data_IF_131612009272
#
_entry.id   IF_131612009272
#
_cell.length_a   1.000
_cell.length_b   1.000
_cell.length_c   1.000
_cell.angle_alpha   90.00
_cell.angle_beta   90.00
_cell.angle_gamma   90.00
#
_symmetry.space_group_name_H-M   'P 1'
#
loop_
_entity.id
_entity.type
_entity.pdbx_description
1 polymer ?
#
# COMPACT_ATOMS: atom_id res chain seq x y z
N UNK A 1 76.01 -37.53 -56.09
CA UNK A 1 75.01 -37.30 -56.91
C UNK A 1 74.09 -35.99 -56.81
N UNK A 2 73.90 -35.30 -57.49
CA UNK A 2 73.48 -34.09 -57.89
C UNK A 2 72.25 -33.43 -57.11
N UNK A 3 72.48 -32.38 -56.67
CA UNK A 3 71.29 -31.15 -57.19
C UNK A 3 70.18 -30.75 -55.65
N UNK A 4 70.23 -30.11 -55.47
CA UNK A 4 69.72 -28.46 -55.28
C UNK A 4 68.11 -28.13 -56.04
N UNK A 5 67.92 -26.87 -55.24
CA UNK A 5 66.72 -25.84 -55.67
C UNK A 5 65.68 -26.67 -55.57
N UNK A 6 64.83 -25.60 -54.27
CA UNK A 6 64.21 -24.19 -54.45
C UNK A 6 63.25 -24.26 -55.77
N UNK A 7 61.56 -24.37 -54.77
CA UNK A 7 61.11 -22.90 -55.04
C UNK A 7 59.14 -23.03 -54.88
N UNK A 8 59.36 -21.51 -54.44
CA UNK A 8 58.14 -20.58 -54.58
C UNK A 8 56.31 -21.82 -54.43
N UNK A 9 55.97 -21.18 -54.01
CA UNK A 9 54.72 -19.74 -53.20
C UNK A 9 54.06 -19.58 -52.91
N UNK A 10 53.56 -19.13 -51.31
CA UNK A 10 52.43 -18.34 -51.16
C UNK A 10 50.89 -18.46 -51.52
N UNK A 11 50.26 -18.81 -50.08
CA UNK A 11 48.71 -18.41 -49.87
C UNK A 11 49.10 -18.40 -48.65
N UNK A 12 48.34 -17.21 -47.85
CA UNK A 12 48.31 -16.91 -46.72
C UNK A 12 47.15 -17.47 -45.75
N UNK A 13 47.35 -17.57 -44.25
CA UNK A 13 46.13 -17.65 -43.39
C UNK A 13 47.24 -17.31 -42.11
N UNK A 14 46.58 -16.04 -41.82
CA UNK A 14 46.59 -15.22 -40.69
C UNK A 14 46.13 -15.99 -39.22
N UNK A 15 47.01 -17.36 -38.65
CA UNK A 15 46.17 -17.20 -37.28
C UNK A 15 46.55 -16.68 -36.33
N UNK A 16 45.74 -15.21 -35.75
CA UNK A 16 46.04 -14.67 -34.67
C UNK A 16 45.30 -15.39 -33.40
N UNK A 17 46.22 -16.16 -32.37
CA UNK A 17 45.96 -17.07 -30.92
C UNK A 17 44.98 -15.44 -30.22
N UNK A 18 43.79 -15.50 -29.88
CA UNK A 18 42.79 -15.57 -29.52
C UNK A 18 42.47 -16.09 -28.27
N UNK A 19 43.49 -16.46 -27.44
CA UNK A 19 42.78 -17.65 -26.19
C UNK A 19 41.75 -15.88 -25.20
N UNK A 20 40.67 -16.51 -25.14
CA UNK A 20 39.45 -15.77 -24.82
C UNK A 20 39.83 -16.18 -23.06
N UNK A 21 39.89 -14.72 -22.33
CA UNK A 21 39.27 -14.33 -21.55
C UNK A 21 38.20 -14.06 -21.57
N UNK A 22 37.28 -15.00 -20.90
CA UNK A 22 35.91 -14.87 -20.83
C UNK A 22 35.75 -13.91 -19.20
N UNK A 23 36.24 -12.54 -19.65
CA UNK A 23 34.93 -11.34 -18.73
C UNK A 23 33.97 -11.48 -18.73
N UNK A 24 33.59 -11.93 -17.14
CA UNK A 24 31.91 -12.03 -17.38
C UNK A 24 31.85 -10.93 -16.70
N UNK A 25 31.96 -9.52 -17.72
CA UNK A 25 31.21 -8.54 -17.23
C UNK A 25 29.79 -8.70 -17.78
N UNK A 26 28.67 -9.04 -16.86
CA UNK A 26 27.00 -8.98 -16.62
C UNK A 26 27.51 -7.37 -15.87
N UNK A 27 26.73 -6.13 -16.24
CA UNK A 27 26.82 -5.16 -15.77
C UNK A 27 26.01 -4.97 -14.90
N UNK A 28 26.11 -5.32 -13.53
CA UNK A 28 25.43 -3.94 -12.59
C UNK A 28 24.37 -2.97 -13.15
N UNK A 29 23.42 -2.97 -13.48
CA UNK A 29 22.49 -2.25 -13.68
C UNK A 29 21.46 -2.32 -13.17
N UNK A 30 20.67 -1.62 -12.11
CA UNK A 30 19.87 -1.21 -11.68
C UNK A 30 19.95 -1.22 -10.30
N UNK A 31 20.83 -0.81 -9.23
CA UNK A 31 20.17 -0.57 -7.81
C UNK A 31 19.38 0.46 -8.37
N UNK A 32 18.23 0.81 -8.18
CA UNK A 32 17.52 1.61 -7.35
C UNK A 32 17.08 1.36 -6.05
N UNK A 33 17.66 2.87 -5.70
CA UNK A 33 17.97 3.12 -4.13
C UNK A 33 16.20 3.12 -4.37
N UNK A 34 15.75 1.65 -3.30
CA UNK A 34 14.39 1.96 -2.39
C UNK A 34 14.63 2.42 -1.32
N UNK A 35 14.73 3.64 -1.07
CA UNK A 35 14.75 3.92 0.11
C UNK A 35 14.12 3.02 0.91
N UNK A 36 13.94 1.43 1.42
CA UNK A 36 12.98 1.46 2.54
C UNK A 36 13.19 2.14 3.67
N UNK A 37 12.24 2.39 4.43
CA UNK A 37 12.51 3.43 6.07
C UNK A 37 13.27 2.43 7.28
N UNK A 38 14.23 2.53 7.14
CA UNK A 38 15.27 1.91 8.37
C UNK A 38 14.53 1.99 9.38
N UNK A 39 14.08 2.71 9.64
CA UNK A 39 13.35 3.30 10.58
C UNK A 39 12.42 2.90 11.41
N UNK A 40 11.88 1.53 10.84
CA UNK A 40 10.99 0.52 11.07
C UNK A 40 11.51 -0.77 11.92
N UNK A 41 12.67 -0.70 12.08
CA UNK A 41 13.26 -2.17 12.85
C UNK A 41 14.98 -1.97 13.52
N UNK A 42 15.32 0.21 13.27
CA UNK A 42 15.89 0.56 14.43
C UNK A 42 15.56 0.61 16.59
N UNK A 43 16.71 -0.37 16.62
CA UNK A 43 15.90 0.57 18.47
C UNK A 43 16.49 1.79 18.37
N UNK A 44 15.66 2.85 19.63
CA UNK A 44 15.79 3.89 20.63
C UNK A 44 16.93 4.25 20.14
N UNK A 45 18.26 3.72 21.22
CA UNK A 45 19.16 3.58 21.14
C UNK A 45 20.57 4.13 19.64
N UNK A 46 19.74 3.45 18.37
CA UNK A 46 20.44 4.05 17.52
C UNK A 46 19.96 4.74 16.45
N UNK A 47 18.46 5.48 16.79
CA UNK A 47 18.20 6.73 16.48
C UNK A 47 18.71 7.87 16.30
N UNK A 48 19.35 8.39 14.81
CA UNK A 48 19.93 9.72 14.70
C UNK A 48 18.86 10.34 14.07
N UNK A 49 18.28 11.51 14.58
CA UNK A 49 17.29 12.26 14.81
C UNK A 49 17.68 13.51 13.23
N UNK A 50 18.97 13.70 13.19
CA UNK A 50 19.44 14.31 11.84
C UNK A 50 19.04 13.37 10.33
N UNK A 51 20.20 11.91 11.33
CA UNK A 51 19.26 11.33 9.44
C UNK A 51 17.86 11.10 9.17
N UNK A 52 17.07 11.09 10.24
CA UNK A 52 16.06 10.50 10.11
C UNK A 52 15.06 11.93 9.84
N UNK A 53 15.66 13.02 9.86
CA UNK A 53 14.73 14.25 8.97
C UNK A 53 15.75 14.40 7.68
N UNK A 54 16.63 13.92 7.14
CA UNK A 54 16.83 14.36 6.06
C UNK A 54 16.50 13.32 5.41
N UNK A 55 16.39 11.48 5.78
CA UNK A 55 15.43 11.14 5.10
C UNK A 55 14.36 11.19 4.63
N UNK A 56 13.26 11.90 5.89
CA UNK A 56 11.90 12.47 5.60
C UNK A 56 12.41 13.81 4.77
N UNK A 57 12.96 14.58 4.50
CA UNK A 57 12.80 15.76 4.06
C UNK A 57 13.42 15.58 2.50
N UNK A 58 14.14 14.96 2.21
CA UNK A 58 14.83 14.76 1.01
C UNK A 58 14.26 13.57 -0.07
N UNK A 59 13.02 12.93 0.05
CA UNK A 59 12.53 11.93 -0.43
C UNK A 59 11.95 12.52 -2.21
N UNK A 60 11.26 12.26 -2.66
CA UNK A 60 10.50 12.52 -4.05
C UNK A 60 9.12 12.32 -3.57
N UNK A 61 8.07 13.07 -3.55
CA UNK A 61 6.90 13.17 -3.09
C UNK A 61 5.83 13.22 -4.11
N UNK A 62 5.06 12.57 -4.63
CA UNK A 62 3.43 13.28 -5.29
C UNK A 62 3.39 14.55 -5.24
N UNK A 63 3.28 15.56 -5.96
CA UNK A 63 3.15 17.02 -5.70
C UNK A 63 1.66 17.20 -5.28
N UNK A 64 0.62 16.22 -5.21
CA UNK A 64 -0.37 16.71 -4.73
C UNK A 64 -0.22 16.84 -3.08
N UNK A 65 1.00 16.00 -2.29
CA UNK A 65 1.07 16.42 -1.17
C UNK A 65 1.98 16.96 -0.35
N UNK A 66 3.15 17.87 -1.67
CA UNK A 66 4.30 18.88 -1.70
C UNK A 66 3.57 19.88 -0.24
N UNK A 67 4.42 19.84 0.79
CA UNK A 67 4.35 21.41 1.28
C UNK A 67 2.77 21.03 2.63
N UNK A 68 2.25 19.85 2.64
CA UNK A 68 0.94 19.70 3.13
C UNK A 68 0.92 18.88 4.19
N UNK A 69 0.15 18.68 5.15
CA UNK A 69 0.16 17.81 5.98
C UNK A 69 -1.61 17.64 6.15
N UNK A 70 -1.97 16.25 6.32
CA UNK A 70 -3.43 15.84 6.74
C UNK A 70 -3.75 15.11 7.75
N UNK A 71 -4.76 15.07 8.07
CA UNK A 71 -5.28 14.11 9.06
C UNK A 71 -6.59 13.46 8.95
N UNK A 72 -6.41 12.33 8.73
CA UNK A 72 -7.51 11.77 8.57
C UNK A 72 -8.56 11.07 9.36
N UNK A 73 -9.63 11.77 10.04
CA UNK A 73 -10.24 11.28 11.31
C UNK A 73 -11.39 10.85 10.94
N UNK A 74 -11.96 10.45 9.62
CA UNK A 74 -13.19 9.55 9.69
C UNK A 74 -13.17 8.07 9.67
N UNK A 75 -13.99 7.60 10.56
CA UNK A 75 -14.07 6.37 11.09
C UNK A 75 -14.84 5.16 10.01
N UNK A 76 -15.14 5.38 8.97
CA UNK A 76 -15.52 4.86 8.00
C UNK A 76 -14.37 4.38 6.21
N UNK A 77 -13.59 5.73 6.81
CA UNK A 77 -12.33 5.43 5.11
C UNK A 77 -13.35 5.92 4.40
N UNK A 78 -14.18 7.17 3.84
CA UNK A 78 -14.66 7.93 3.04
C UNK A 78 -13.45 9.23 2.85
N UNK A 79 -13.07 9.60 3.86
CA UNK A 79 -12.09 10.50 3.91
C UNK A 79 -11.10 10.08 3.27
N UNK A 80 -9.90 9.45 3.93
CA UNK A 80 -9.11 8.64 3.50
C UNK A 80 -8.96 8.40 1.67
N UNK A 81 -10.05 7.63 1.15
CA UNK A 81 -10.56 7.03 0.19
C UNK A 81 -10.72 8.12 -0.99
N UNK A 82 -10.89 9.77 -0.31
CA UNK A 82 -11.47 10.39 -1.29
C UNK A 82 -9.95 11.29 -1.40
N UNK A 83 -9.04 11.34 -0.44
CA UNK A 83 -7.68 12.08 -0.50
C UNK A 83 -6.80 10.99 -1.22
N UNK A 84 -6.26 10.07 -1.23
CA UNK A 84 -5.42 8.68 -1.34
C UNK A 84 -5.67 8.71 -3.24
N UNK A 85 -7.35 8.45 -3.54
CA UNK A 85 -7.57 7.87 -4.70
C UNK A 85 -8.36 9.14 -5.62
N UNK A 86 -7.62 9.84 -6.63
CA UNK A 86 -8.30 10.56 -7.78
C UNK A 86 -9.36 10.02 -8.63
N UNK A 87 -9.26 8.76 -9.10
CA UNK A 87 -9.90 8.00 -9.08
C UNK A 87 -9.95 6.65 -9.08
N UNK A 88 -11.23 5.77 -8.89
CA UNK A 88 -11.43 4.54 -9.23
C UNK A 88 -12.55 3.60 -9.61
N UNK A 89 -12.10 2.65 -10.60
CA UNK A 89 -13.22 2.19 -11.77
C UNK A 89 -13.91 1.18 -10.68
N UNK A 90 -13.54 0.78 -9.41
CA UNK A 90 -14.03 -0.03 -8.24
C UNK A 90 -13.94 0.58 -6.96
N UNK A 91 -14.87 0.13 -5.73
CA UNK A 91 -14.76 0.41 -4.77
C UNK A 91 -15.16 -0.79 -3.54
N UNK A 92 -14.71 -0.94 -2.38
CA UNK A 92 -15.40 -2.14 -1.76
C UNK A 92 -15.95 -1.24 -0.82
N UNK A 93 -17.06 -1.78 -0.16
CA UNK A 93 -18.08 -1.60 0.45
C UNK A 93 -18.42 -2.42 1.76
N UNK A 94 -18.40 -2.34 2.66
CA UNK A 94 -18.03 -3.49 3.76
C UNK A 94 -18.80 -2.85 4.99
N UNK A 95 -19.52 -3.85 5.39
CA UNK A 95 -19.92 -3.65 6.71
C UNK A 95 -19.21 -3.91 8.02
N UNK A 96 -19.67 -3.57 8.94
CA UNK A 96 -18.70 -2.86 10.16
C UNK A 96 -17.95 -4.36 11.44
N UNK A 97 -18.35 -5.66 10.50
CA UNK A 97 -17.75 -7.00 11.12
C UNK A 97 -16.39 -6.56 10.71
N UNK A 98 -15.58 -7.75 12.26
CA UNK A 98 -14.27 -7.95 11.65
C UNK A 98 -14.05 -8.79 10.37
N UNK A 99 -14.33 -10.17 10.21
CA UNK A 99 -14.73 -10.79 9.04
C UNK A 99 -15.26 -10.04 7.71
N UNK A 100 -15.51 -8.88 7.30
CA UNK A 100 -15.91 -8.44 6.24
C UNK A 100 -14.41 -7.18 5.70
N UNK A 101 -14.52 -6.74 7.19
CA UNK A 101 -13.33 -5.41 7.02
C UNK A 101 -11.79 -6.54 6.86
N UNK A 102 -11.71 -7.43 7.51
CA UNK A 102 -10.32 -8.31 7.08
C UNK A 102 -10.36 -8.82 5.80
N UNK A 103 -12.01 -9.33 4.47
CA UNK A 103 -11.93 -9.59 3.95
C UNK A 103 -11.64 -8.48 2.73
N UNK A 104 -12.31 -7.36 3.26
CA UNK A 104 -12.16 -6.27 2.28
C UNK A 104 -10.60 -5.66 2.19
N UNK A 105 -10.19 -5.70 3.02
CA UNK A 105 -8.90 -5.35 3.32
C UNK A 105 -7.82 -6.26 2.36
N UNK A 106 -8.48 -7.67 2.46
CA UNK A 106 -7.47 -8.33 1.29
C UNK A 106 -7.68 -8.33 -0.19
N UNK A 107 -8.94 -8.18 -0.41
CA UNK A 107 -9.10 -7.73 -1.65
C UNK A 107 -8.84 -5.52 -2.40
N UNK A 108 -8.93 -5.31 -1.48
CA UNK A 108 -8.51 -3.93 -1.75
C UNK A 108 -7.39 -3.09 -1.66
N UNK A 109 -6.29 -3.90 -1.42
CA UNK A 109 -4.84 -3.93 -0.87
C UNK A 109 -4.39 -5.04 -2.12
N UNK A 110 -4.88 -5.92 -2.31
CA UNK A 110 -4.36 -7.07 -3.22
C UNK A 110 -4.67 -6.35 -4.80
N UNK A 111 -6.34 -5.19 -4.76
CA UNK A 111 -6.24 -4.97 -6.54
C UNK A 111 -6.16 -3.40 -6.59
N UNK A 112 -5.07 -2.53 -5.21
CA UNK A 112 -5.02 -1.19 -5.59
C UNK A 112 -6.47 -0.05 -5.81
N UNK A 113 -7.22 -0.60 -4.74
CA UNK A 113 -9.04 -0.05 -5.18
C UNK A 113 -9.44 0.36 -3.55
N UNK A 114 -9.80 1.63 -3.22
CA UNK A 114 -10.57 1.95 -2.12
C UNK A 114 -11.29 1.02 -1.39
N UNK A 115 -11.45 1.36 -0.18
CA UNK A 115 -12.43 0.19 0.88
C UNK A 115 -12.94 1.48 1.73
N UNK A 116 -14.28 1.14 1.78
CA UNK A 116 -15.29 1.86 3.08
C UNK A 116 -15.77 1.06 4.01
N UNK A 117 -15.95 1.38 4.96
CA UNK A 117 -17.12 0.66 5.94
C UNK A 117 -18.51 1.19 5.69
N UNK A 118 -19.41 0.73 5.56
CA UNK A 118 -20.43 1.33 5.68
C UNK A 118 -21.88 1.85 6.68
N UNK A 119 -22.14 2.88 7.23
CA UNK A 119 -22.73 3.32 7.91
C UNK A 119 -24.44 3.47 7.18
N UNK A 120 -25.25 3.47 7.22
CA UNK A 120 -26.93 3.92 7.05
C UNK A 120 -26.93 5.68 6.81
N UNK A 121 -26.20 6.34 7.95
CA UNK A 121 -26.21 7.56 8.23
C UNK A 121 -25.73 8.59 6.87
N UNK A 122 -24.12 7.77 6.46
CA UNK A 122 -22.96 7.96 5.60
C UNK A 122 -23.52 7.97 4.11
N UNK A 123 -25.09 7.17 3.69
CA UNK A 123 -25.04 6.83 2.58
C UNK A 123 -24.96 7.84 1.68
N UNK A 124 -25.17 8.90 1.71
CA UNK A 124 -24.90 10.35 0.78
C UNK A 124 -23.50 10.66 0.70
N UNK A 125 -22.96 10.35 1.93
CA UNK A 125 -21.25 10.55 1.45
C UNK A 125 -20.85 9.60 0.54
N UNK A 126 -21.00 8.18 0.84
CA UNK A 126 -20.55 6.95 -0.01
C UNK A 126 -21.20 7.40 -1.46
N UNK A 127 -22.35 8.04 -1.81
CA UNK A 127 -22.70 7.80 -3.01
C UNK A 127 -22.23 8.77 -3.50
N UNK A 128 -22.09 10.29 -2.92
CA UNK A 128 -21.03 11.52 -3.29
C UNK A 128 -19.38 10.61 -3.83
N UNK A 129 -18.98 9.90 -2.62
CA UNK A 129 -17.56 8.94 -3.14
C UNK A 129 -17.71 8.83 -4.55
N UNK A 130 -18.66 7.49 -4.52
CA UNK A 130 -18.63 6.84 -5.78
C UNK A 130 -18.78 7.60 -7.19
N UNK A 131 -19.73 8.82 -7.34
CA UNK A 131 -19.20 9.25 -7.96
C UNK A 131 -18.11 10.37 -8.22
N UNK A 132 -17.74 10.98 -7.21
CA UNK A 132 -16.42 11.59 -7.33
C UNK A 132 -15.29 10.91 -8.05
N UNK A 133 -15.12 9.38 -7.49
CA UNK A 133 -14.12 8.49 -7.81
C UNK A 133 -14.71 8.10 -9.57
N UNK A 134 -15.86 8.08 -9.79
CA UNK A 134 -15.81 7.23 -11.30
C UNK A 134 -16.37 5.66 -10.93
N UNK A 135 -16.67 5.65 -9.96
CA UNK A 135 -17.02 4.17 -9.24
C UNK A 135 -17.90 3.40 -10.37
N UNK A 136 -17.39 1.96 -11.23
CA UNK A 136 -18.74 1.69 -12.37
C UNK A 136 -18.95 0.41 -11.68
N UNK A 137 -18.14 -0.05 -10.56
CA UNK A 137 -18.49 -1.77 -9.89
C UNK A 137 -18.25 -1.44 -8.21
N UNK A 138 -18.88 -1.75 -7.98
CA UNK A 138 -19.34 -1.70 -6.51
C UNK A 138 -19.50 -3.03 -5.59
N UNK A 139 -18.33 -3.70 -4.78
CA UNK A 139 -17.80 -4.63 -4.38
C UNK A 139 -18.34 -4.60 -2.94
N UNK A 140 -19.47 -5.41 -2.39
CA UNK A 140 -20.03 -5.56 -1.47
C UNK A 140 -20.00 -6.74 -0.60
N UNK A 141 -19.09 -6.27 0.30
CA UNK A 141 -18.73 -7.71 1.68
C UNK A 141 -19.24 -7.00 2.88
N UNK A 142 -19.84 -8.11 3.09
CA UNK A 142 -20.77 -8.82 4.76
C UNK A 142 -22.77 -8.25 4.17
N UNK A 143 -23.15 -7.72 5.50
CA UNK A 143 -24.47 -7.47 5.45
C UNK A 143 -24.83 -6.30 4.83
N UNK A 144 -24.11 -5.62 4.06
CA UNK A 144 -24.63 -4.48 3.59
C UNK A 144 -25.57 -3.81 2.82
N UNK A 145 -26.82 -3.68 3.52
CA UNK A 145 -27.53 -2.62 2.80
C UNK A 145 -27.82 -1.75 1.61
N UNK A 146 -27.13 -1.68 0.46
CA UNK A 146 -26.49 -1.35 -0.39
C UNK A 146 -28.27 -1.83 -1.18
N UNK A 147 -28.61 -1.13 -2.12
CA UNK A 147 -29.88 -1.49 -3.00
C UNK A 147 -28.91 -1.61 -4.28
N UNK A 148 -29.18 -3.11 -4.72
CA UNK A 148 -29.11 -2.47 -6.21
C UNK A 148 -29.51 -1.66 -7.44
N UNK A 149 -28.77 -1.05 -7.82
CA UNK A 149 -28.99 0.00 -8.68
C UNK A 149 -29.07 -0.48 -10.14
N UNK A 150 -30.15 -0.54 -10.96
CA UNK A 150 -30.60 -0.92 -12.14
C UNK A 150 -29.34 0.63 -13.27
N UNK A 151 -28.73 0.48 -13.67
CA UNK A 151 -27.67 1.76 -14.50
C UNK A 151 -26.00 1.40 -14.74
N UNK A 152 -25.29 2.49 -14.53
CA UNK A 152 -24.13 2.61 -14.52
C UNK A 152 -23.46 1.79 -13.39
N UNK A 153 -23.88 1.81 -12.25
CA UNK A 153 -23.07 1.28 -11.23
C UNK A 153 -23.41 -0.41 -11.24
N UNK A 154 -22.49 -1.17 -11.47
CA UNK A 154 -22.57 -2.53 -11.11
C UNK A 154 -22.32 -2.87 -9.36
N UNK A 155 -23.33 -3.36 -8.57
CA UNK A 155 -23.09 -4.02 -7.72
C UNK A 155 -23.10 -5.35 -7.29
N UNK A 156 -21.98 -5.43 -6.68
CA UNK A 156 -21.60 -7.44 -6.97
C UNK A 156 -21.47 -7.56 -5.30
N UNK A 157 -22.44 -8.76 -4.90
CA UNK A 157 -22.12 -9.25 -3.46
C UNK A 157 -20.93 -10.12 -3.69
N UNK A 158 -19.80 -9.98 -2.65
CA UNK A 158 -19.17 -11.23 -2.36
C UNK A 158 -19.85 -12.20 -1.71
N UNK A 159 -19.44 -13.66 -1.91
CA UNK A 159 -19.96 -14.59 -1.23
C UNK A 159 -19.22 -14.85 -0.37
N UNK A 160 -18.10 -14.09 0.23
CA UNK A 160 -17.11 -14.77 1.36
C UNK A 160 -16.03 -15.90 1.13
N UNK A 161 -16.20 -16.69 -0.14
CA UNK A 161 -15.30 -17.91 -0.40
C UNK A 161 -13.69 -17.54 -0.42
N UNK A 162 -12.81 -18.10 -0.62
CA UNK A 162 -11.75 -17.96 -1.34
C UNK A 162 -11.52 -18.40 -2.38
N UNK A 163 -12.35 -18.73 -3.00
CA UNK A 163 -13.08 -19.80 -4.22
C UNK A 163 -12.86 -18.29 -4.94
N UNK A 164 -14.13 -17.21 -4.49
CA UNK A 164 -14.57 -16.49 -5.32
C UNK A 164 -13.68 -15.07 -5.35
N UNK A 165 -12.42 -15.53 -4.08
CA UNK A 165 -11.21 -14.02 -4.11
C UNK A 165 -10.94 -14.54 -5.23
N UNK A 166 -10.18 -15.82 -5.79
CA UNK A 166 -9.47 -16.29 -6.60
C UNK A 166 -10.21 -15.93 -7.61
N UNK A 167 -11.70 -16.31 -7.72
CA UNK A 167 -12.54 -15.90 -9.10
C UNK A 167 -12.57 -14.34 -9.60
N UNK A 168 -12.65 -12.97 -8.48
CA UNK A 168 -12.09 -11.13 -8.76
C UNK A 168 -10.81 -11.14 -9.27
N UNK A 169 -9.84 -11.97 -8.56
CA UNK A 169 -8.80 -11.18 -8.99
C UNK A 169 -7.62 -11.99 -9.97
N UNK A 170 -8.06 -13.24 -10.56
CA UNK A 170 -7.43 -14.57 -10.93
C UNK A 170 -5.92 -14.84 -10.57
N UNK A 171 -6.00 -14.66 -8.99
CA UNK A 171 -4.87 -15.10 -8.62
C UNK A 171 -5.27 -15.92 -7.43
N UNK A 172 -4.68 -17.36 -7.09
CA UNK A 172 -4.90 -17.73 -5.48
C UNK A 172 -3.83 -17.01 -4.75
N UNK A 173 -5.25 -17.06 -3.33
CA UNK A 173 -4.30 -16.48 -2.12
C UNK A 173 -3.99 -17.43 -1.30
N UNK A 174 -3.13 -16.87 0.17
CA UNK A 174 -2.41 -17.78 0.82
C UNK A 174 -3.39 -17.45 2.18
N UNK A 175 -4.26 -17.97 2.59
CA UNK A 175 -4.99 -17.63 3.91
C UNK A 175 -4.00 -17.19 4.60
N UNK A 176 -3.91 -16.27 5.92
CA UNK A 176 -3.54 -15.85 6.60
C UNK A 176 -4.85 -15.73 8.25
N UNK A 177 -4.58 -16.68 9.45
CA UNK A 177 -5.61 -16.59 10.33
C UNK A 177 -5.25 -15.15 10.81
N UNK A 178 -5.97 -14.28 11.56
CA UNK A 178 -5.84 -13.63 12.46
C UNK A 178 -6.35 -13.98 13.80
N UNK A 179 -5.29 -14.01 14.66
CA UNK A 179 -5.29 -14.73 15.90
C UNK A 179 -6.40 -14.50 17.35
N UNK A 180 -6.62 -12.95 17.06
CA UNK A 180 -7.30 -12.10 18.16
C UNK A 180 -8.06 -10.44 17.28
N UNK A 181 -8.64 -10.14 17.58
CA UNK A 181 -9.05 -8.62 17.35
C UNK A 181 -8.15 -7.35 17.28
N UNK A 182 -6.95 -7.22 18.18
CA UNK A 182 -6.33 -6.83 18.74
C UNK A 182 -4.67 -6.89 17.49
N UNK A 183 -4.95 -8.13 16.90
CA UNK A 183 -3.88 -8.09 16.33
C UNK A 183 -4.02 -7.68 14.49
N UNK A 184 -5.76 -7.52 14.02
CA UNK A 184 -5.85 -6.79 13.13
C UNK A 184 -5.14 -5.52 12.30
N UNK A 185 -4.83 -4.58 13.44
CA UNK A 185 -3.88 -3.72 13.02
C UNK A 185 -2.39 -4.01 12.48
N UNK A 186 -1.98 -5.02 12.92
CA UNK A 186 -0.46 -5.27 12.78
C UNK A 186 -0.79 -6.43 11.48
N UNK A 187 -1.60 -6.80 11.33
CA UNK A 187 -1.75 -8.28 10.52
C UNK A 187 -2.19 -7.24 8.86
N UNK A 188 -2.97 -6.42 8.73
CA UNK A 188 -3.53 -5.33 7.67
C UNK A 188 -2.03 -4.50 7.54
N UNK A 189 -1.26 -3.88 7.82
CA UNK A 189 -0.26 -3.08 7.99
C UNK A 189 1.19 -3.77 7.22
N UNK A 190 0.88 -5.33 7.93
CA UNK A 190 1.71 -6.55 6.71
C UNK A 190 1.25 -6.67 5.90
N UNK A 191 -0.03 -6.53 5.19
CA UNK A 191 -0.11 -6.69 3.91
C UNK A 191 0.63 -5.74 2.71
N UNK A 192 1.27 -6.85 2.03
CA UNK A 192 2.23 -6.30 0.64
C UNK A 192 0.89 -5.77 -0.29
N UNK A 193 1.07 -4.57 -0.57
CA UNK A 193 0.24 -3.64 -1.61
C UNK A 193 0.05 -4.61 -3.01
N UNK A 194 -0.69 -5.38 -3.80
CA UNK A 194 -0.65 -6.02 -4.90
C UNK A 194 -0.83 -7.36 -4.52
N UNK A 195 -0.25 -8.05 -3.08
CA UNK A 195 -0.01 -9.05 -2.22
C UNK A 195 -1.16 -10.01 -2.61
N UNK A 196 -1.25 -11.56 -2.35
CA UNK A 196 -2.10 -12.14 -2.74
C UNK A 196 -2.45 -13.47 -0.93
N UNK A 197 -2.53 -12.33 -0.09
CA UNK A 197 -2.89 -12.72 1.33
C UNK A 197 -4.13 -12.32 1.74
N UNK A 198 -5.34 -13.31 1.79
CA UNK A 198 -6.47 -13.52 2.57
C UNK A 198 -6.37 -13.74 4.13
N UNK A 199 -7.09 -12.51 4.60
CA UNK A 199 -6.60 -12.19 6.11
C UNK A 199 -8.42 -13.00 6.80
N UNK A 200 -8.08 -13.54 7.69
CA UNK A 200 -9.79 -14.59 8.22
C UNK A 200 -9.14 -14.82 9.90
N UNK A 201 -10.35 -13.84 10.35
CA UNK A 201 -10.50 -13.91 12.35
C UNK A 201 -10.49 -15.55 12.60
N UNK A 202 -10.15 -15.79 13.89
CA UNK A 202 -10.15 -16.97 14.36
C UNK A 202 -11.66 -16.95 14.75
N UNK A 203 -11.73 -15.63 15.38
CA UNK A 203 -13.05 -15.76 16.28
C UNK A 203 -14.37 -15.57 15.96
N UNK A 204 -14.63 -15.64 14.26
CA UNK A 204 -15.79 -14.73 13.79
C UNK A 204 -15.72 -15.51 12.36
N UNK A 205 -16.98 -16.83 12.22
CA UNK A 205 -17.04 -16.86 10.86
C UNK A 205 -17.98 -16.12 9.53
N UNK A 206 -16.52 -15.97 8.65
CA UNK A 206 -17.79 -15.60 7.45
C UNK A 206 -18.75 -16.16 7.22
N UNK A 207 -19.32 -14.47 6.81
CA UNK A 207 -20.62 -15.58 5.93
C UNK A 207 -20.75 -15.72 4.82
N UNK A 208 -20.70 -17.39 4.42
CA UNK A 208 -20.42 -17.55 3.07
C UNK A 208 -21.53 -18.02 2.28
N UNK A 209 -21.98 -17.40 1.12
CA UNK A 209 -22.82 -17.93 0.01
C UNK A 209 -22.26 -19.05 -0.72
N UNK A 210 -21.98 -20.07 -0.52
CA UNK A 210 -21.79 -21.35 -1.40
C UNK A 210 -22.77 -21.67 -2.75
N UNK A 211 -24.02 -21.30 -2.97
CA UNK A 211 -24.60 -21.00 -4.16
C UNK A 211 -24.19 -19.71 -4.80
N UNK A 212 -22.99 -19.59 -5.66
CA UNK A 212 -23.16 -18.17 -6.06
C UNK A 212 -22.36 -18.70 -7.56
N UNK A 213 -22.50 -18.06 -8.27
CA UNK A 213 -22.18 -18.21 -9.72
C UNK A 213 -20.50 -17.85 -9.93
N UNK A 214 -19.42 -18.17 -11.04
CA UNK A 214 -18.38 -17.45 -11.24
C UNK A 214 -18.77 -16.20 -10.75
N UNK A 215 -17.70 -15.75 -10.05
CA UNK A 215 -17.22 -14.22 -9.50
C UNK A 215 -17.22 -13.41 -10.98
N UNK A 216 -17.12 -12.18 -11.44
CA UNK A 216 -16.84 -10.87 -11.78
C UNK A 216 -15.12 -10.78 -11.94
N UNK A 217 -14.65 -10.50 -13.03
CA UNK A 217 -13.56 -10.36 -12.86
C UNK A 217 -13.25 -8.80 -12.07
N UNK A 218 -12.71 -8.27 -10.76
CA UNK A 218 -12.56 -6.89 -10.69
C UNK A 218 -10.81 -6.79 -11.14
N UNK A 219 -11.15 -5.67 -12.17
CA UNK A 219 -9.55 -5.45 -12.35
C UNK A 219 -8.74 -4.93 -11.39
N UNK A 220 -7.21 -5.45 -11.35
CA UNK A 220 -6.45 -4.74 -10.84
C UNK A 220 -6.29 -2.95 -11.11
N UNK A 221 -5.89 -2.39 -10.78
CA UNK A 221 -5.38 -0.77 -10.54
C UNK A 221 -3.49 -0.76 -10.96
N UNK A 222 -3.26 -0.26 -11.38
CA UNK A 222 -1.82 0.19 -10.89
C UNK A 222 -1.42 0.83 -9.82
N UNK A 223 -0.48 0.54 -9.12
CA UNK A 223 -0.33 1.12 -7.49
C UNK A 223 -0.16 2.31 -7.63
N UNK A 224 -0.69 3.03 -7.02
CA UNK A 224 -1.31 4.55 -7.11
C UNK A 224 -0.40 5.63 -6.76
N UNK A 225 0.47 5.09 -5.56
CA UNK A 225 1.74 6.12 -5.22
C UNK A 225 2.61 6.18 -6.25
N UNK A 226 2.71 5.20 -7.13
CA UNK A 226 4.10 5.64 -7.90
C UNK A 226 5.44 5.54 -7.55
N UNK A 227 5.71 5.18 -6.38
CA UNK A 227 6.29 4.99 -5.61
C UNK A 227 7.21 6.09 -4.60
N UNK A 228 6.27 7.42 -4.94
CA UNK A 228 6.13 8.59 -4.83
C UNK A 228 5.23 9.22 -3.40
N UNK A 229 4.49 8.14 -2.44
CA UNK A 229 3.38 8.64 -1.36
C UNK A 229 3.98 9.62 -0.59
N UNK A 230 3.44 10.37 -0.14
CA UNK A 230 3.85 11.38 1.49
C UNK A 230 4.05 10.38 2.46
N UNK A 231 4.86 10.64 3.52
CA UNK A 231 4.98 10.01 4.75
C UNK A 231 3.45 10.21 5.36
N UNK A 232 3.28 8.95 5.19
CA UNK A 232 1.96 8.17 6.40
C UNK A 232 2.42 7.75 7.47
N UNK A 233 1.61 8.24 8.57
CA UNK A 233 1.83 7.63 9.92
C UNK A 233 0.68 7.09 10.37
N UNK A 234 1.04 5.62 11.11
CA UNK A 234 -0.32 5.83 11.94
C UNK A 234 -0.07 5.06 13.52
N UNK A 235 -1.11 5.16 14.06
CA UNK A 235 -0.71 4.39 15.65
C UNK A 235 -1.59 2.83 15.30
N UNK A 236 -1.77 2.20 16.54
CA UNK A 236 -1.92 1.28 16.52
C UNK A 236 -3.71 1.11 16.76
N UNK A 237 -3.96 2.52 17.09
CA UNK A 237 -5.91 3.42 17.76
C UNK A 237 -5.85 3.65 16.18
N UNK A 238 -5.52 3.82 15.22
CA UNK A 238 -5.70 4.23 13.57
C UNK A 238 -6.97 3.28 13.24
N UNK A 239 -8.09 4.10 12.71
CA UNK A 239 -9.28 3.42 12.31
C UNK A 239 -8.91 2.64 11.08
N UNK A 240 -9.06 1.31 10.97
CA UNK A 240 -8.78 0.07 9.99
C UNK A 240 -8.93 0.68 8.71
N UNK A 241 -9.76 1.34 8.42
CA UNK A 241 -10.32 1.63 6.75
C UNK A 241 -8.69 2.75 6.53
N UNK A 242 -8.74 4.01 7.12
CA UNK A 242 -7.82 4.70 6.78
C UNK A 242 -6.72 3.74 6.50
N UNK A 243 -6.02 3.04 7.47
CA UNK A 243 -4.91 1.93 7.23
C UNK A 243 -5.32 1.43 5.72
N UNK A 244 -6.32 0.61 5.88
CA UNK A 244 -6.44 -0.07 4.54
C UNK A 244 -6.15 0.65 3.29
N UNK A 245 -7.01 2.03 2.98
CA UNK A 245 -6.83 2.74 2.10
C UNK A 245 -5.15 3.48 1.81
N UNK A 246 -4.79 3.62 2.92
CA UNK A 246 -3.12 3.94 2.57
C UNK A 246 -2.34 2.93 1.81
N UNK A 247 -2.84 1.45 2.42
CA UNK A 247 -2.17 0.37 2.05
C UNK A 247 -2.49 -0.05 0.45
N UNK A 248 -3.81 -0.01 0.28
CA UNK A 248 -4.21 0.35 -1.08
C UNK A 248 -3.84 0.92 -2.17
N UNK A 249 -3.37 2.38 -1.45
CA UNK A 249 -3.02 3.14 -2.66
C UNK A 249 -1.98 2.78 -2.91
N UNK A 250 -1.15 1.69 -1.84
CA UNK A 250 0.65 1.69 -2.26
C UNK A 250 1.51 2.16 -1.28
N UNK A 251 0.66 3.02 -0.79
CA UNK A 251 2.17 4.23 0.45
C UNK A 251 2.29 2.88 1.44
N UNK A 252 3.82 2.69 1.74
CA UNK A 252 4.32 2.61 2.98
C UNK A 252 3.83 3.09 4.62
N UNK A 253 3.37 2.30 5.33
CA UNK A 253 2.59 3.21 6.54
C UNK A 253 3.57 3.01 7.78
N UNK A 254 4.58 3.87 8.46
CA UNK A 254 4.78 3.93 9.60
C UNK A 254 4.34 3.94 11.11
N UNK A 255 4.43 3.55 11.58
CA UNK A 255 3.98 2.78 12.91
C UNK A 255 4.31 3.23 14.26
N UNK A 256 3.74 4.64 14.60
CA UNK A 256 4.15 5.29 15.77
C UNK A 256 4.05 4.67 16.88
N UNK A 257 4.57 4.55 17.83
CA UNK A 257 4.54 4.03 18.91
C UNK A 257 3.45 5.34 19.86
N UNK A 258 3.30 6.09 19.80
CA UNK A 258 2.77 7.37 20.00
C UNK A 258 2.41 8.35 18.91
N UNK A 259 1.21 8.80 18.88
CA UNK A 259 0.69 10.17 18.44
C UNK A 259 1.72 11.58 18.40
N UNK A 260 1.67 11.31 19.65
CA UNK A 260 2.61 12.75 19.65
C UNK A 260 4.05 12.65 20.25
N UNK A 261 5.14 12.98 18.63
CA UNK A 261 6.03 13.11 18.60
C UNK A 261 7.16 13.51 20.43
N UNK A 262 6.72 14.47 20.64
CA UNK A 262 7.57 14.74 21.99
C UNK A 262 7.54 13.77 22.87
N UNK A 263 6.95 12.32 22.44
CA UNK A 263 6.66 11.63 24.03
C UNK A 263 8.19 10.59 23.63
N UNK A 264 8.85 9.95 22.12
CA UNK A 264 9.97 9.58 22.47
C UNK A 264 10.57 9.48 21.31
N UNK A 265 11.52 9.41 20.92
CA UNK A 265 12.52 9.61 19.98
C UNK A 265 12.11 8.80 18.61
N UNK A 266 11.37 7.21 19.06
CA UNK A 266 11.21 6.47 17.57
C UNK A 266 9.78 7.64 16.93
N UNK A 267 9.02 7.71 17.95
CA UNK A 267 7.71 8.56 17.15
C UNK A 267 8.27 9.70 16.73
N UNK A 268 9.35 10.66 17.03
CA UNK A 268 9.69 11.94 16.62
C UNK A 268 10.44 11.70 15.23
N UNK A 269 11.17 10.42 14.92
CA UNK A 269 12.14 10.15 13.93
C UNK A 269 11.37 9.74 12.56
N UNK A 270 10.47 9.73 12.72
CA UNK A 270 9.12 9.41 11.73
C UNK A 270 8.76 10.27 11.21
N UNK A 271 8.67 11.30 11.90
CA UNK A 271 7.99 12.88 11.72
C UNK A 271 9.04 14.28 11.43
N UNK A 272 9.84 13.68 11.68
CA UNK A 272 11.46 14.83 11.80
C UNK A 272 11.89 15.65 10.58
N UNK A 273 10.98 17.16 10.61
CA UNK A 273 11.54 18.08 9.72
C UNK A 273 10.17 18.09 8.94
N UNK A 274 9.20 17.55 9.32
CA UNK A 274 7.75 17.33 8.56
C UNK A 274 6.74 18.23 8.93
N UNK A 275 6.76 18.87 9.59
CA UNK A 275 6.30 20.75 10.39
C UNK A 275 5.35 20.83 9.11
N UNK A 276 5.43 21.01 8.15
CA UNK A 276 4.56 21.84 6.94
C UNK A 276 4.83 20.94 6.02
N UNK A 277 4.54 19.13 6.01
CA UNK A 277 4.73 18.14 5.29
C UNK A 277 6.17 17.86 4.75
N UNK A 278 5.47 16.94 3.74
CA UNK A 278 4.43 16.14 3.34
C UNK A 278 4.10 14.79 4.00
N UNK A 279 3.20 15.00 4.73
CA UNK A 279 2.53 14.22 5.46
C UNK A 279 1.28 13.80 5.55
N UNK A 280 0.67 12.49 5.85
CA UNK A 280 -0.54 12.07 5.96
C UNK A 280 -0.75 11.32 7.26
N UNK A 281 -1.34 11.77 8.34
CA UNK A 281 -1.38 11.01 9.62
C UNK A 281 -2.56 10.56 9.11
N UNK A 282 -3.07 9.41 9.81
CA UNK A 282 -4.24 8.12 9.00
C UNK A 282 -5.23 8.12 10.79
N UNK A 283 -5.36 8.81 11.52
CA UNK A 283 -6.24 8.50 12.76
C UNK A 283 -6.50 10.35 13.28
N UNK A 284 -7.21 10.37 14.29
CA UNK A 284 -8.13 11.39 14.95
C UNK A 284 -6.67 11.71 16.23
N UNK A 285 -5.63 10.56 16.52
CA UNK A 285 -5.23 10.41 17.83
C UNK A 285 -3.99 11.68 16.83
N UNK A 286 -3.45 12.27 16.18
CA UNK A 286 -2.81 13.13 15.52
C UNK A 286 -3.38 14.20 16.14
N UNK A 287 -5.02 14.56 16.57
CA UNK A 287 -5.33 15.81 16.53
C UNK A 287 -5.72 16.44 15.27
N UNK A 288 -5.25 17.73 14.89
CA UNK A 288 -5.79 19.13 14.04
C UNK A 288 -4.69 19.41 12.90
N UNK A 289 -4.37 19.10 12.17
CA UNK A 289 -3.29 19.57 11.13
C UNK A 289 -2.10 20.69 11.97
N UNK A 290 -2.70 21.77 12.43
CA UNK A 290 -1.96 23.08 13.70
C UNK A 290 -1.32 22.16 14.28
N UNK A 291 -2.31 21.14 15.38
CA UNK A 291 -1.76 20.58 16.30
C UNK A 291 -0.19 19.24 15.93
N UNK A 292 -0.59 18.98 15.23
CA UNK A 292 0.48 17.61 14.71
C UNK A 292 1.63 19.05 14.14
N UNK A 293 1.51 19.69 13.49
CA UNK A 293 2.57 20.55 13.11
C UNK A 293 3.57 21.50 13.62
N UNK A 294 2.56 21.62 14.70
CA UNK A 294 3.27 22.46 16.29
C UNK A 294 3.98 21.29 16.79
N UNK A 295 3.55 20.24 17.02
CA UNK A 295 4.18 19.19 17.72
C UNK A 295 5.47 18.79 17.33
N UNK A 296 5.52 18.76 16.59
CA UNK A 296 6.36 18.25 15.31
C UNK A 296 7.54 19.06 15.01
N UNK A 297 7.36 20.39 15.27
CA UNK A 297 8.06 21.56 15.21
C UNK A 297 8.99 21.69 16.68
N UNK A 298 7.87 21.82 17.78
CA UNK A 298 8.22 21.63 19.33
C UNK A 298 9.70 20.45 19.36
N UNK A 299 9.57 19.27 19.05
CA UNK A 299 10.22 18.60 18.95
C UNK A 299 11.50 18.19 18.07
N UNK A 300 11.31 19.03 16.57
CA UNK A 300 12.88 19.14 15.95
C UNK A 300 13.36 20.54 16.50
N UNK A 301 13.44 21.38 17.86
CA UNK A 301 13.55 22.18 18.54
C UNK A 301 14.05 21.83 19.98
N UNK A 302 14.33 20.57 20.51
CA UNK A 302 14.61 20.06 21.62
C UNK A 302 15.92 19.43 21.03
#
# INVERSE_FOLDING_TARGET
MRVSENASRIGGMALVVASAVVLSACAAWGDENVVSNQLRDLSADEIDIAEARAENTNRIFDPEFEGRIVVMNDASGIESARELFSDSGSLVLTDDTDSAILRGASIAVSQHIPMVVFNPEERLEVQSLIADLGVTRLLVVGDVRWAEQEGELNVIRDPGSTKALGDYTAFVFESKVVAKPSDMFADIVSLEPGGKVELKPAWENPTVNTEHDKMPAIPAQSRRDGEVAPNMVATAHTPLPNLINARSYGAEVLVMPNADPRHDEVSHAMVAGLSDGPLVALGPEFGSVKEISEKIAQADAE
#
